data_IF_006662924130
#
_entry.id   IF_006662924130
#
_cell.length_a   1.000
_cell.length_b   1.000
_cell.length_c   1.000
_cell.angle_alpha   90.00
_cell.angle_beta   90.00
_cell.angle_gamma   90.00
#
_symmetry.space_group_name_H-M   'P 1'
#
loop_
_entity.id
_entity.type
_entity.pdbx_description
1 polymer ?
#
# COMPACT_ATOMS: atom_id res chain seq x y z
N UNK A 1 -4.26 -9.61 -5.65
CA UNK A 1 -4.59 -9.44 -4.61
C UNK A 1 -4.67 -8.15 -4.03
N UNK A 2 -5.62 -7.46 -4.19
CA UNK A 2 -5.80 -6.14 -3.53
C UNK A 2 -5.91 -5.96 -1.76
N UNK A 3 -5.30 -5.03 -1.57
CA UNK A 3 -5.16 -4.67 0.24
C UNK A 3 -5.04 -3.28 0.39
N UNK A 4 -5.66 -3.22 1.65
CA UNK A 4 -5.92 -2.04 2.06
C UNK A 4 -4.92 -1.53 3.51
N UNK A 5 -3.87 -0.67 2.98
CA UNK A 5 -3.16 0.39 3.64
C UNK A 5 -3.39 1.39 4.47
N UNK A 6 -3.01 1.77 5.51
CA UNK A 6 -2.91 3.27 6.41
C UNK A 6 -1.82 4.05 5.69
N UNK A 7 -2.37 4.69 5.42
CA UNK A 7 -1.15 6.00 5.01
C UNK A 7 -0.49 6.29 6.17
N UNK A 8 0.50 6.73 5.46
CA UNK A 8 2.07 6.75 6.69
C UNK A 8 2.16 8.35 7.37
N UNK A 9 1.57 8.26 8.15
CA UNK A 9 1.94 9.79 8.90
C UNK A 9 2.98 9.79 9.45
N UNK A 10 3.58 10.93 8.94
CA UNK A 10 5.05 11.17 9.63
C UNK A 10 5.10 12.25 10.83
N UNK A 11 4.88 10.93 12.02
CA UNK A 11 4.86 11.94 13.47
C UNK A 11 6.48 12.15 13.58
N UNK A 12 7.08 13.26 14.77
CA UNK A 12 7.94 13.26 15.20
C UNK A 12 8.47 12.36 16.05
N UNK A 13 10.07 12.34 16.15
CA UNK A 13 11.03 11.53 16.81
C UNK A 13 10.15 10.95 18.25
N UNK A 14 10.68 9.95 18.59
CA UNK A 14 11.35 9.51 19.89
C UNK A 14 11.89 8.39 20.13
N UNK A 15 13.28 8.23 20.11
CA UNK A 15 14.07 7.74 20.68
C UNK A 15 13.98 6.18 21.66
N UNK A 16 14.19 4.81 20.69
CA UNK A 16 13.64 4.20 21.84
C UNK A 16 15.12 4.01 22.67
N UNK A 17 14.60 3.45 24.00
CA UNK A 17 14.99 3.36 24.98
C UNK A 17 15.07 1.12 25.23
N UNK A 18 16.36 0.98 24.98
CA UNK A 18 16.81 -0.73 25.25
C UNK A 18 15.79 -1.76 26.16
N UNK A 19 15.10 -2.31 25.56
CA UNK A 19 14.75 -3.84 26.17
C UNK A 19 14.91 -4.67 26.33
N UNK A 20 14.98 -5.71 27.51
CA UNK A 20 15.89 -7.26 27.33
C UNK A 20 15.39 -8.24 26.68
N UNK A 21 16.42 -9.37 26.65
CA UNK A 21 15.81 -10.34 25.53
C UNK A 21 14.71 -11.24 26.51
N UNK A 22 13.53 -11.99 26.16
CA UNK A 22 12.98 -12.57 26.29
C UNK A 22 13.39 -14.20 26.68
N UNK A 23 12.87 -14.79 27.57
CA UNK A 23 13.28 -16.21 27.50
C UNK A 23 11.93 -16.96 26.95
N UNK A 24 12.87 -18.48 26.81
CA UNK A 24 11.70 -19.22 26.15
C UNK A 24 10.78 -20.19 26.56
N UNK A 25 9.28 -20.35 26.59
CA UNK A 25 8.38 -20.67 26.90
C UNK A 25 7.49 -21.50 26.21
N UNK A 26 7.57 -22.81 26.29
CA UNK A 26 6.26 -24.02 26.06
C UNK A 26 5.06 -23.74 24.89
N UNK A 27 5.91 -24.93 24.17
CA UNK A 27 4.77 -25.50 23.36
C UNK A 27 2.74 -25.30 23.85
N UNK A 28 2.47 -24.56 23.62
CA UNK A 28 0.90 -24.68 23.58
C UNK A 28 0.04 -25.16 22.28
N UNK A 29 -0.56 -26.21 22.16
CA UNK A 29 -1.40 -26.75 20.89
C UNK A 29 -2.28 -25.93 20.89
N UNK A 30 -2.32 -24.78 20.34
CA UNK A 30 -3.43 -24.25 19.30
C UNK A 30 -4.63 -25.36 18.58
N UNK A 31 -5.99 -24.83 19.19
CA UNK A 31 -7.21 -25.21 18.93
C UNK A 31 -7.68 -24.55 18.01
N UNK A 32 -7.56 -24.65 16.48
CA UNK A 32 -8.71 -23.57 15.70
C UNK A 32 -9.89 -23.65 16.25
N UNK A 33 -10.25 -22.78 16.66
CA UNK A 33 -11.71 -22.45 16.92
C UNK A 33 -12.36 -22.03 15.26
N UNK A 34 -13.65 -22.24 15.08
CA UNK A 34 -14.14 -21.81 13.66
C UNK A 34 -14.68 -20.29 14.01
N UNK A 35 -14.56 -19.73 12.53
CA UNK A 35 -14.53 -18.15 12.24
C UNK A 35 -15.90 -17.86 12.74
N UNK A 36 -16.03 -17.23 13.59
CA UNK A 36 -17.22 -16.28 14.08
C UNK A 36 -17.31 -14.87 13.34
N UNK A 37 -18.01 -15.61 12.31
CA UNK A 37 -18.85 -13.90 11.97
C UNK A 37 -18.73 -13.00 12.15
N UNK A 38 -18.33 -11.97 12.19
CA UNK A 38 -18.62 -10.53 12.70
C UNK A 38 -19.76 -9.91 12.28
N UNK A 39 -21.00 -10.35 12.96
CA UNK A 39 -22.06 -9.13 13.06
C UNK A 39 -21.52 -7.90 12.92
N UNK A 40 -21.97 -7.26 11.95
CA UNK A 40 -22.23 -5.69 11.76
C UNK A 40 -22.46 -5.13 12.91
N UNK A 41 -21.81 -3.50 13.47
CA UNK A 41 -22.39 -2.68 13.93
C UNK A 41 -23.01 -1.67 12.81
N UNK A 42 -24.02 -1.30 13.18
CA UNK A 42 -24.84 -0.53 12.35
C UNK A 42 -24.59 0.98 12.24
N UNK A 43 -23.99 1.42 13.20
CA UNK A 43 -23.26 2.83 13.58
C UNK A 43 -21.59 2.44 13.99
N UNK A 44 -21.01 1.99 12.78
CA UNK A 44 -19.32 2.22 13.23
C UNK A 44 -18.96 3.88 13.66
N UNK A 45 -18.44 3.98 14.59
CA UNK A 45 -18.56 5.26 15.30
C UNK A 45 -16.75 5.64 14.94
N UNK A 46 -16.06 4.69 14.47
CA UNK A 46 -14.90 4.89 14.35
C UNK A 46 -14.33 6.08 13.89
N UNK A 47 -12.99 6.72 13.69
CA UNK A 47 -12.99 8.18 13.28
C UNK A 47 -12.63 7.36 12.12
N UNK A 48 -12.95 8.65 11.16
CA UNK A 48 -12.07 8.42 9.60
C UNK A 48 -10.90 8.71 9.55
N UNK A 49 -10.19 7.46 8.91
CA UNK A 49 -8.51 7.70 8.34
C UNK A 49 -8.80 7.48 7.14
N UNK A 50 -7.45 7.63 6.58
CA UNK A 50 -7.50 7.73 5.43
C UNK A 50 -6.05 6.61 4.97
N UNK A 51 -7.26 5.83 3.50
CA UNK A 51 -6.73 4.39 3.30
C UNK A 51 -6.17 4.83 1.86
N UNK A 52 -5.47 3.51 1.45
CA UNK A 52 -4.97 3.57 -0.19
C UNK A 52 -5.25 1.75 -0.38
N UNK A 53 -5.56 1.86 -1.57
CA UNK A 53 -5.82 0.36 -1.95
C UNK A 53 -4.70 -0.11 -2.68
N UNK A 54 -4.32 -0.66 -2.87
CA UNK A 54 -3.20 -1.21 -3.39
C UNK A 54 -3.08 -2.74 -4.01
N UNK A 55 -2.66 -2.88 -5.50
CA UNK A 55 -2.78 -4.11 -6.24
C UNK A 55 -1.00 -4.79 -5.77
N UNK A 56 -0.80 -6.00 -5.28
CA UNK A 56 0.16 -6.57 -5.15
C UNK A 56 0.72 -7.47 -6.12
N UNK A 57 1.99 -7.38 -6.61
CA UNK A 57 2.49 -8.40 -7.53
C UNK A 57 2.57 -9.54 -6.76
N UNK A 58 2.72 -10.78 -7.82
CA UNK A 58 2.54 -11.67 -6.92
C UNK A 58 4.07 -12.44 -7.04
N UNK A 59 4.08 -13.58 -6.48
CA UNK A 59 5.65 -14.12 -6.27
C UNK A 59 6.07 -14.64 -7.86
N UNK A 60 7.33 -14.98 -8.01
CA UNK A 60 8.33 -14.10 -7.79
C UNK A 60 8.74 -13.01 -8.14
N UNK A 61 7.59 -11.87 -8.80
CA UNK A 61 7.87 -10.33 -8.75
C UNK A 61 8.44 -9.94 -7.65
N UNK A 62 7.40 -10.27 -6.84
CA UNK A 62 7.46 -9.04 -5.35
C UNK A 62 8.89 -9.07 -4.57
N UNK A 63 9.17 -10.65 -4.79
CA UNK A 63 10.72 -10.75 -3.81
C UNK A 63 11.88 -9.93 -5.08
N UNK A 64 11.89 -10.11 -6.22
CA UNK A 64 12.78 -9.59 -7.03
C UNK A 64 12.88 -7.75 -6.87
N UNK A 65 11.58 -7.55 -7.04
CA UNK A 65 11.20 -5.86 -6.67
C UNK A 65 11.52 -5.48 -5.12
N UNK A 66 11.37 -6.39 -4.33
CA UNK A 66 12.12 -6.39 -2.64
C UNK A 66 13.48 -6.15 -2.80
N UNK A 67 14.28 -6.81 -3.75
CA UNK A 67 15.70 -7.14 -3.94
C UNK A 67 16.49 -5.65 -4.16
N UNK A 68 15.61 -5.11 -5.29
CA UNK A 68 16.27 -3.93 -5.67
C UNK A 68 15.69 -2.83 -5.17
N UNK A 69 14.69 -2.64 -4.27
CA UNK A 69 13.90 -1.82 -3.41
C UNK A 69 15.15 -1.94 -1.90
N UNK A 70 15.29 -3.01 -1.55
CA UNK A 70 16.52 -3.12 -0.45
C UNK A 70 18.01 -2.42 -1.01
N UNK A 71 18.27 -2.77 -2.50
CA UNK A 71 19.29 -2.02 -2.62
C UNK A 71 19.58 -1.01 -2.93
N UNK A 72 18.62 -0.16 -3.26
CA UNK A 72 18.63 1.16 -3.48
C UNK A 72 18.34 1.97 -2.28
N UNK A 73 17.41 1.40 -0.94
CA UNK A 73 17.71 1.97 0.19
C UNK A 73 19.15 1.69 1.00
N UNK A 74 19.54 0.67 0.43
CA UNK A 74 21.02 0.71 1.45
C UNK A 74 21.82 2.02 0.73
N UNK A 75 21.86 1.94 -0.26
CA UNK A 75 22.65 3.34 -0.86
C UNK A 75 22.19 4.81 -0.88
N UNK A 76 20.86 4.96 -0.90
CA UNK A 76 20.14 6.32 -0.81
C UNK A 76 19.66 6.56 0.61
N UNK A 77 19.16 5.40 1.50
CA UNK A 77 18.21 5.56 2.19
C UNK A 77 16.84 5.40 2.34
N UNK A 78 16.14 5.54 3.18
CA UNK A 78 14.41 5.76 2.83
C UNK A 78 14.03 4.47 3.51
N UNK A 79 12.84 4.68 4.28
CA UNK A 79 11.76 3.34 4.84
C UNK A 79 11.47 2.38 3.99
N UNK A 80 11.69 1.20 4.32
CA UNK A 80 11.10 0.37 3.76
C UNK A 80 9.49 0.08 3.91
N UNK A 81 9.38 -0.96 2.48
CA UNK A 81 7.27 -0.92 2.43
C UNK A 81 7.74 -1.84 1.53
N UNK A 82 6.27 -2.58 1.32
CA UNK A 82 6.12 -3.40 0.32
C UNK A 82 6.16 -3.41 -1.51
N UNK A 83 6.59 -3.58 -2.57
CA UNK A 83 6.36 -3.05 -3.74
C UNK A 83 4.56 -3.57 -3.98
N UNK A 84 4.01 -2.33 -4.53
CA UNK A 84 2.94 -2.56 -4.62
C UNK A 84 2.51 -1.47 -5.76
N UNK A 85 1.56 -1.61 -6.89
CA UNK A 85 0.81 -0.70 -7.53
C UNK A 85 -0.57 0.05 -6.60
N UNK A 86 -0.62 1.31 -6.64
CA UNK A 86 -1.60 2.03 -6.24
C UNK A 86 -2.63 1.99 -7.18
N UNK A 87 -3.76 1.58 -6.82
CA UNK A 87 -5.21 1.28 -7.49
C UNK A 87 -6.31 2.88 -7.19
N UNK A 88 -6.20 2.84 -6.01
CA UNK A 88 -6.85 4.00 -4.86
C UNK A 88 -6.25 4.77 -4.37
N UNK A 89 -6.18 5.93 -4.49
CA UNK A 89 -5.63 7.00 -4.08
C UNK A 89 -5.53 7.01 -2.49
N UNK A 90 -5.31 7.95 -1.64
CA UNK A 90 -5.66 8.62 -0.09
C UNK A 90 -6.98 8.70 -0.48
N UNK A 91 -7.72 8.12 0.46
CA UNK A 91 -9.24 8.28 0.71
C UNK A 91 -9.51 8.41 2.09
N UNK A 92 -10.13 9.26 2.72
CA UNK A 92 -10.91 9.24 4.12
C UNK A 92 -12.00 8.79 3.89
N UNK A 93 -12.29 7.36 4.80
CA UNK A 93 -13.37 7.06 5.17
C UNK A 93 -12.96 6.14 6.82
N UNK A 94 -14.46 5.52 7.04
CA UNK A 94 -14.45 4.75 8.60
C UNK A 94 -14.06 3.46 8.02
N UNK A 95 -13.78 3.20 9.34
CA UNK A 95 -12.89 1.45 8.45
C UNK A 95 -14.19 0.50 8.43
N UNK A 96 -15.05 0.11 8.60
CA UNK A 96 -16.07 0.03 8.01
C UNK A 96 -16.59 -0.53 6.54
N UNK A 97 -16.95 1.04 6.50
CA UNK A 97 -17.05 1.29 5.20
C UNK A 97 -15.77 1.30 4.10
N UNK A 98 -14.50 1.06 4.53
CA UNK A 98 -12.87 0.70 3.72
C UNK A 98 -13.22 -0.76 3.45
N UNK A 99 -13.46 -1.66 4.57
CA UNK A 99 -13.50 -2.93 4.49
C UNK A 99 -14.64 -3.53 3.32
N UNK A 100 -15.50 -2.59 3.54
CA UNK A 100 -16.84 -3.22 2.92
C UNK A 100 -16.49 -2.93 1.50
N UNK A 101 -16.05 -1.80 0.47
CA UNK A 101 -15.44 -1.12 -0.06
C UNK A 101 -14.66 -1.74 -0.76
N UNK A 102 -13.78 -2.31 -0.07
CA UNK A 102 -12.40 -3.44 -0.57
C UNK A 102 -13.02 -4.98 -0.86
N UNK A 103 -13.82 -5.43 -0.09
CA UNK A 103 -14.50 -6.38 -0.39
C UNK A 103 -14.82 -6.50 -1.60
N UNK A 104 -15.94 -5.36 -1.96
CA UNK A 104 -17.02 -5.16 -2.93
C UNK A 104 -16.17 -5.48 -4.08
N UNK A 105 -15.23 -4.36 -4.86
CA UNK A 105 -14.79 -4.29 -5.48
C UNK A 105 -13.20 -5.37 -5.48
N UNK A 106 -12.83 -5.96 -4.83
CA UNK A 106 -12.03 -7.16 -4.83
C UNK A 106 -12.71 -7.98 -5.29
N UNK A 107 -13.92 -8.61 -5.30
CA UNK A 107 -15.30 -9.27 -5.51
C UNK A 107 -15.21 -9.33 -7.49
N UNK A 108 -14.75 -8.12 -7.96
CA UNK A 108 -15.22 -7.72 -9.34
C UNK A 108 -14.00 -7.78 -10.08
N UNK A 109 -13.06 -7.76 -9.66
CA UNK A 109 -11.52 -8.00 -9.84
C UNK A 109 -10.78 -9.20 -10.49
N UNK A 110 -10.80 -9.40 -11.18
CA UNK A 110 -9.62 -10.51 -11.69
C UNK A 110 -8.11 -9.77 -11.40
N UNK A 111 -7.64 -11.19 -11.09
CA UNK A 111 -5.79 -10.47 -11.86
C UNK A 111 -5.47 -9.87 -13.12
N UNK A 112 -5.14 -9.22 -13.44
CA UNK A 112 -4.34 -8.81 -14.32
C UNK A 112 -2.70 -8.05 -14.52
N UNK A 113 -2.55 -8.40 -15.85
CA UNK A 113 -0.79 -7.60 -15.98
C UNK A 113 -0.58 -6.41 -16.02
N UNK A 114 0.39 -6.01 -15.50
CA UNK A 114 1.03 -4.72 -15.79
C UNK A 114 2.33 -5.15 -16.24
N UNK A 115 2.35 -4.15 -17.30
CA UNK A 115 3.74 -4.07 -17.66
C UNK A 115 4.79 -2.64 -17.35
N UNK A 116 5.91 -2.89 -17.36
CA UNK A 116 7.10 -1.93 -16.80
C UNK A 116 6.68 -1.13 -18.05
N UNK A 117 7.05 0.32 -17.99
CA UNK A 117 7.38 1.04 -19.75
C UNK A 117 8.50 1.81 -18.94
N UNK A 118 9.07 1.85 -18.08
CA UNK A 118 10.69 2.81 -18.11
C UNK A 118 10.39 2.94 -16.46
N UNK A 119 11.11 3.66 -16.11
CA UNK A 119 11.63 3.95 -14.92
C UNK A 119 11.53 5.77 -14.72
N UNK A 120 11.04 6.64 -13.30
CA UNK A 120 11.07 7.99 -13.64
C UNK A 120 11.52 8.30 -12.20
N UNK A 121 12.02 9.56 -12.26
CA UNK A 121 11.70 10.22 -10.96
C UNK A 121 10.99 11.48 -11.11
N UNK A 122 10.62 12.05 -9.43
CA UNK A 122 10.04 13.89 -9.28
C UNK A 122 10.86 13.78 -8.16
N UNK A 123 9.83 14.91 -8.24
CA UNK A 123 10.58 15.87 -7.29
C UNK A 123 9.96 15.75 -5.73
N UNK A 124 8.93 14.69 -5.53
CA UNK A 124 8.22 14.66 -4.44
C UNK A 124 8.68 13.50 -3.59
N UNK A 125 8.56 13.60 -1.96
CA UNK A 125 8.81 12.41 -0.90
C UNK A 125 8.56 10.84 -1.82
N UNK A 126 7.27 11.04 -2.25
CA UNK A 126 6.56 9.98 -3.22
C UNK A 126 6.54 9.52 -4.07
N UNK A 127 8.01 10.26 -4.89
CA UNK A 127 8.14 10.07 -6.10
C UNK A 127 9.58 9.99 -6.75
N UNK A 128 10.19 9.93 -5.50
CA UNK A 128 11.79 10.02 -5.74
C UNK A 128 11.72 8.57 -6.81
N UNK A 129 12.11 7.22 -7.01
CA UNK A 129 12.09 6.70 -8.63
C UNK A 129 11.19 5.87 -7.91
N UNK A 130 10.49 5.18 -9.54
CA UNK A 130 9.22 4.69 -9.07
C UNK A 130 9.70 4.33 -11.24
N UNK A 131 8.60 3.24 -11.26
CA UNK A 131 8.46 2.11 -12.52
C UNK A 131 7.02 2.95 -12.89
N UNK A 132 7.16 3.15 -14.22
CA UNK A 132 6.08 3.59 -15.09
C UNK A 132 5.23 2.23 -15.81
N UNK A 133 3.67 2.33 -15.41
CA UNK A 133 3.50 1.31 -15.93
C UNK A 133 2.56 1.76 -17.15
N UNK A 134 2.70 0.91 -18.30
CA UNK A 134 1.61 1.20 -19.28
C UNK A 134 0.02 1.21 -19.33
N UNK A 135 -0.45 1.61 -19.64
CA UNK A 135 -1.79 2.68 -19.20
C UNK A 135 -2.44 1.40 -20.29
N UNK A 136 -2.41 0.14 -19.85
CA UNK A 136 -3.50 -0.74 -20.85
C UNK A 136 -4.78 -0.67 -20.35
N UNK A 137 -6.18 -1.30 -20.96
CA UNK A 137 -6.97 -1.34 -20.34
C UNK A 137 -6.99 -1.92 -18.99
N UNK A 138 -6.59 -3.30 -19.14
CA UNK A 138 -6.86 -3.95 -17.92
C UNK A 138 -6.34 -3.26 -16.55
N UNK A 139 -5.20 -2.80 -16.63
CA UNK A 139 -4.63 -1.66 -15.67
C UNK A 139 -5.48 -0.27 -15.24
N UNK A 140 -6.23 0.17 -16.27
CA UNK A 140 -7.01 1.39 -16.43
C UNK A 140 -8.64 0.97 -15.78
N UNK A 141 -8.76 -0.11 -16.44
CA UNK A 141 -10.52 -0.93 -15.72
C UNK A 141 -10.64 -1.33 -14.42
N UNK A 142 -9.28 -1.83 -13.78
CA UNK A 142 -8.87 -1.89 -12.16
C UNK A 142 -9.31 -0.65 -11.57
N UNK A 143 -8.55 0.42 -11.96
CA UNK A 143 -8.46 1.56 -11.28
C UNK A 143 -9.72 2.14 -11.57
N UNK A 144 -10.76 2.81 -12.73
CA UNK A 144 -11.86 2.56 -12.55
C UNK A 144 -12.82 1.86 -12.01
N UNK A 145 -12.69 0.42 -11.87
CA UNK A 145 -13.61 -0.30 -10.70
C UNK A 145 -13.47 0.09 -9.29
N UNK A 146 -12.04 0.33 -9.09
CA UNK A 146 -12.59 0.42 -7.49
C UNK A 146 -12.71 1.55 -7.30
N UNK A 147 -12.37 2.77 -7.92
CA UNK A 147 -12.80 4.26 -7.79
C UNK A 147 -13.83 4.43 -7.59
N UNK A 148 -14.58 3.65 -8.44
CA UNK A 148 -16.61 3.69 -8.34
C UNK A 148 -16.85 2.98 -6.91
N UNK A 149 -16.30 2.43 -6.84
CA UNK A 149 -16.59 1.56 -5.20
C UNK A 149 -16.63 2.30 -4.02
N UNK A 150 -15.16 3.20 -4.29
CA UNK A 150 -14.38 3.93 -3.10
C UNK A 150 -15.32 5.59 -3.37
N UNK A 151 -15.58 5.95 -4.50
CA UNK A 151 -16.00 7.31 -4.59
C UNK A 151 -15.20 8.01 -4.91
N UNK A 152 -13.89 7.56 -5.45
CA UNK A 152 -12.74 8.00 -5.62
C UNK A 152 -12.68 8.91 -7.01
N UNK A 153 -12.67 10.25 -6.81
CA UNK A 153 -12.44 11.13 -7.93
C UNK A 153 -11.08 11.54 -8.22
N UNK A 154 -10.55 11.41 -9.23
CA UNK A 154 -9.70 11.74 -10.00
C UNK A 154 -9.11 13.13 -10.52
N UNK A 155 -8.24 13.45 -9.97
CA UNK A 155 -8.40 15.07 -10.44
C UNK A 155 -7.00 14.79 -11.59
N UNK A 156 -6.77 13.96 -12.40
CA UNK A 156 -5.96 13.60 -13.43
C UNK A 156 -5.56 11.74 -13.37
N UNK A 157 -5.77 11.80 -14.99
CA UNK A 157 -5.63 10.38 -15.50
C UNK A 157 -4.32 9.62 -15.62
N UNK A 158 -3.27 9.99 -14.29
CA UNK A 158 -1.94 10.00 -14.19
C UNK A 158 -1.37 9.09 -14.24
N UNK A 159 -1.23 7.83 -14.74
CA UNK A 159 -0.03 6.86 -14.36
C UNK A 159 -0.31 5.92 -13.23
N UNK A 160 -1.14 4.87 -13.34
CA UNK A 160 -1.25 4.22 -12.43
C UNK A 160 0.28 3.56 -12.69
N UNK A 161 0.95 4.11 -10.73
CA UNK A 161 2.40 3.70 -10.60
C UNK A 161 2.23 2.45 -9.96
N UNK A 162 2.67 1.48 -10.92
CA UNK A 162 3.21 0.65 -9.89
C UNK A 162 4.60 0.85 -8.84
N UNK A 163 4.48 0.70 -8.01
CA UNK A 163 5.84 1.21 -7.33
C UNK A 163 5.51 2.68 -6.97
N UNK A 164 4.67 3.11 -5.96
CA UNK A 164 4.90 4.57 -6.02
C UNK A 164 6.09 5.06 -5.97
N UNK A 165 6.56 3.92 -4.91
CA UNK A 165 8.24 4.35 -4.66
C UNK A 165 9.26 3.12 -4.74
N UNK A 166 10.15 3.08 -5.65
CA UNK A 166 11.25 2.09 -5.45
C UNK A 166 12.40 2.42 -3.94
N UNK A 167 12.17 3.57 -3.72
CA UNK A 167 13.16 3.97 -2.23
C UNK A 167 12.14 5.72 -2.27
N UNK A 168 11.86 5.94 -1.08
CA UNK A 168 11.54 7.29 -0.67
C UNK A 168 12.86 8.14 -0.12
N UNK A 169 13.28 9.09 -0.18
CA UNK A 169 14.11 10.25 0.07
C UNK A 169 13.69 11.46 0.60
N UNK A 170 14.12 11.28 2.11
CA UNK A 170 13.71 12.60 3.11
C UNK A 170 14.19 13.77 1.80
N UNK A 171 13.58 14.39 1.97
CA UNK A 171 13.68 16.12 1.11
C UNK A 171 15.39 16.86 1.46
N UNK A 172 15.81 17.17 0.71
CA UNK A 172 17.43 17.50 1.10
C UNK A 172 16.94 19.02 1.26
N UNK A 173 17.20 19.60 2.57
CA UNK A 173 17.06 20.83 3.20
C UNK A 173 18.33 21.05 2.26
N UNK A 174 18.30 22.28 1.31
CA UNK A 174 19.51 23.22 1.17
C UNK A 174 19.21 24.46 2.67
N UNK A 175 20.72 24.01 2.93
CA UNK A 175 21.16 25.38 3.98
C UNK A 175 21.14 26.17 3.03
N UNK A 176 20.84 27.29 2.97
CA UNK A 176 21.41 28.92 2.74
C UNK A 176 21.98 29.63 3.83
#
# INVERSE_FOLDING_TARGET
MLLVGKAYSSSPHSSPRRSPPPTPRSRSRLRLQPHRSARMDPVDQSPEEVYSVWAIPPEPVRERLRGIMGGLRAAHGGPAFEPHATVVGAIRLRRSAAIEALRTAAAGIRPYTARVAGVACGDFFYQCVYLLLEPNPEVVEASDHCCGHFGYHRSTRKCIAASKNLVYQKPLVADD
#
